data_IF_874291840439
#
_entry.id   IF_874291840439
#
_cell.length_a   1.000
_cell.length_b   1.000
_cell.length_c   1.000
_cell.angle_alpha   90.00
_cell.angle_beta   90.00
_cell.angle_gamma   90.00
#
_symmetry.space_group_name_H-M   'P 1'
#
loop_
_entity.id
_entity.type
_entity.pdbx_description
1 polymer ?
#
# COMPACT_ATOMS: atom_id res chain seq x y z
N UNK A 1 13.82 9.00 32.04
CA UNK A 1 14.02 8.90 30.86
C UNK A 1 12.97 10.09 30.06
N UNK A 2 13.41 10.75 29.18
CA UNK A 2 12.51 11.64 28.82
C UNK A 2 11.51 11.15 27.15
N UNK A 3 10.93 11.59 26.91
CA UNK A 3 9.99 10.85 26.38
C UNK A 3 10.37 10.80 25.20
N UNK A 4 11.56 11.65 24.10
CA UNK A 4 12.32 11.78 22.91
C UNK A 4 13.04 11.00 23.10
N UNK A 5 13.90 10.84 24.11
CA UNK A 5 15.05 10.09 24.30
C UNK A 5 14.46 8.23 24.18
N UNK A 6 13.49 7.97 24.56
CA UNK A 6 12.74 6.88 24.54
C UNK A 6 12.56 6.33 22.69
N UNK A 7 11.45 6.98 22.38
CA UNK A 7 11.14 6.82 20.59
C UNK A 7 12.01 6.69 19.90
N UNK A 8 13.50 7.83 20.00
CA UNK A 8 15.27 7.99 19.18
C UNK A 8 15.40 6.91 19.78
N UNK A 9 15.13 5.74 21.22
CA UNK A 9 16.26 4.78 21.10
C UNK A 9 15.06 3.39 20.54
N UNK A 10 13.96 3.41 20.22
CA UNK A 10 13.57 2.63 19.52
C UNK A 10 13.98 2.57 18.00
N UNK A 11 13.57 3.70 17.44
CA UNK A 11 13.57 3.93 16.15
C UNK A 11 15.13 3.90 15.57
N UNK A 12 16.24 4.00 17.01
CA UNK A 12 17.70 4.12 16.30
C UNK A 12 18.06 2.31 16.66
N UNK A 13 17.67 1.73 17.61
CA UNK A 13 18.07 0.15 17.58
C UNK A 13 17.39 -1.03 17.11
N UNK A 14 16.01 -0.31 16.04
CA UNK A 14 15.46 -1.01 15.02
C UNK A 14 16.67 -1.34 14.16
N UNK A 15 16.88 -2.61 14.38
CA UNK A 15 17.35 -3.38 12.68
C UNK A 15 16.46 -3.98 11.30
N UNK A 16 16.84 -3.24 10.40
CA UNK A 16 16.19 -4.16 9.03
C UNK A 16 17.23 -5.26 8.94
N UNK A 17 18.52 -4.94 8.69
CA UNK A 17 19.57 -5.68 7.84
C UNK A 17 19.18 -7.15 8.45
N UNK A 18 18.35 -7.94 9.43
CA UNK A 18 18.10 -9.32 9.58
C UNK A 18 17.00 -9.89 8.88
N UNK A 19 16.23 -9.04 8.21
CA UNK A 19 15.37 -9.50 7.15
C UNK A 19 15.74 -9.13 5.76
N UNK A 20 17.18 -8.91 6.18
CA UNK A 20 17.77 -8.88 4.29
C UNK A 20 18.78 -10.09 4.01
N UNK A 21 18.44 -10.44 2.37
CA UNK A 21 19.07 -11.63 2.13
C UNK A 21 20.05 -11.09 1.17
N UNK A 22 21.16 -11.05 1.53
CA UNK A 22 22.36 -10.67 1.04
C UNK A 22 22.80 -11.09 -0.28
N UNK A 23 21.89 -12.70 -0.98
CA UNK A 23 22.26 -13.33 -2.25
C UNK A 23 21.48 -12.68 -3.14
N UNK A 24 20.01 -12.43 -2.38
CA UNK A 24 18.76 -12.04 -3.28
C UNK A 24 18.95 -10.57 -3.59
N UNK A 25 19.34 -9.94 -2.37
CA UNK A 25 19.74 -8.10 -2.33
C UNK A 25 18.20 -7.61 -1.78
N UNK A 26 17.44 -8.62 -1.59
CA UNK A 26 16.04 -8.05 -1.36
C UNK A 26 15.49 -8.39 0.25
N UNK A 27 14.71 -7.61 0.86
CA UNK A 27 14.25 -8.42 2.27
C UNK A 27 12.58 -9.21 2.50
N UNK A 28 13.21 -10.36 3.18
CA UNK A 28 12.18 -10.71 3.49
C UNK A 28 10.93 -10.95 4.34
N UNK A 29 9.60 -11.15 3.38
CA UNK A 29 8.65 -10.45 3.99
C UNK A 29 8.62 -11.26 5.99
N UNK A 30 8.95 -12.10 6.18
CA UNK A 30 9.59 -12.84 7.32
C UNK A 30 10.44 -13.37 8.16
N UNK A 31 10.98 -13.50 9.39
CA UNK A 31 11.55 -14.99 10.18
C UNK A 31 10.58 -16.10 10.79
N UNK A 32 10.33 -17.04 10.37
CA UNK A 32 10.21 -18.09 10.76
C UNK A 32 10.95 -18.29 12.88
N UNK A 33 11.06 -18.21 13.38
CA UNK A 33 11.77 -18.84 14.51
C UNK A 33 12.08 -20.21 14.91
N UNK A 34 10.71 -21.20 14.93
CA UNK A 34 11.30 -22.27 14.97
C UNK A 34 12.21 -23.20 13.75
N UNK A 35 12.18 -22.85 12.58
CA UNK A 35 13.09 -22.91 11.34
C UNK A 35 14.47 -21.93 11.41
N UNK A 36 14.54 -21.11 12.83
CA UNK A 36 15.80 -20.15 12.75
C UNK A 36 16.29 -19.33 11.32
N UNK A 37 15.22 -19.47 9.95
CA UNK A 37 15.14 -18.84 8.90
C UNK A 37 14.30 -17.92 8.85
N UNK A 38 14.97 -17.12 7.30
CA UNK A 38 14.03 -16.33 6.65
C UNK A 38 12.77 -16.89 5.94
N UNK A 39 11.90 -16.24 5.73
CA UNK A 39 10.34 -17.00 5.09
C UNK A 39 11.30 -16.99 3.34
N UNK A 40 10.88 -17.85 2.53
CA UNK A 40 11.36 -17.88 1.25
C UNK A 40 9.97 -17.26 0.43
N UNK A 41 10.18 -15.70 1.03
CA UNK A 41 8.73 -14.88 0.51
C UNK A 41 9.60 -13.17 0.39
N UNK A 42 9.55 -12.37 -0.18
CA UNK A 42 10.27 -11.28 -0.77
C UNK A 42 9.85 -9.94 -0.71
N UNK A 43 9.76 -9.06 -0.55
CA UNK A 43 9.72 -7.55 -1.02
C UNK A 43 10.96 -7.01 -2.40
N UNK A 44 9.92 -7.94 -3.49
CA UNK A 44 10.37 -7.47 -4.64
C UNK A 44 9.66 -6.42 -5.46
N UNK A 45 9.08 -5.40 -5.36
CA UNK A 45 8.73 -4.60 -6.10
C UNK A 45 8.58 -2.84 -5.62
N UNK A 46 8.99 -1.88 -6.34
CA UNK A 46 9.00 -0.84 -6.24
C UNK A 46 8.08 -0.26 -5.63
N UNK A 47 6.58 -0.70 -6.29
CA UNK A 47 5.36 -0.37 -5.99
C UNK A 47 4.71 -1.27 -4.82
N UNK A 48 5.57 -0.95 -3.37
CA UNK A 48 4.73 -1.38 -2.57
C UNK A 48 5.06 -0.35 -1.27
N UNK A 49 4.12 -0.13 -0.04
CA UNK A 49 5.02 0.03 1.29
C UNK A 49 5.67 0.15 1.52
N UNK A 50 6.42 -1.71 1.90
CA UNK A 50 7.94 -1.90 2.20
C UNK A 50 8.71 -1.01 1.97
N UNK A 51 9.07 -0.18 0.49
CA UNK A 51 10.26 0.15 -0.03
C UNK A 51 10.63 1.32 1.16
N UNK A 52 9.70 2.10 1.90
CA UNK A 52 10.12 2.77 3.02
C UNK A 52 10.51 2.32 3.79
N UNK A 53 10.91 0.54 4.38
CA UNK A 53 12.07 0.13 4.73
C UNK A 53 13.32 0.31 4.06
N UNK A 54 12.93 -0.23 2.87
CA UNK A 54 13.89 -0.48 1.55
C UNK A 54 14.95 1.13 1.59
N UNK A 55 14.40 2.40 1.72
CA UNK A 55 14.64 3.46 1.98
C UNK A 55 15.54 3.80 2.98
N UNK A 56 15.21 3.50 4.27
CA UNK A 56 15.56 3.51 5.36
C UNK A 56 17.05 3.18 6.01
N UNK A 57 16.62 1.65 5.47
CA UNK A 57 18.07 0.53 5.46
C UNK A 57 18.81 1.16 4.68
N UNK A 58 18.83 1.37 3.43
CA UNK A 58 19.69 2.34 2.91
C UNK A 58 20.15 3.28 3.67
N UNK A 59 19.79 4.50 3.82
CA UNK A 59 20.16 5.78 4.20
C UNK A 59 20.28 5.22 5.37
N UNK A 60 20.47 4.37 6.35
CA UNK A 60 21.47 4.19 7.48
C UNK A 60 22.66 3.43 7.76
N UNK A 61 22.36 3.15 6.05
CA UNK A 61 23.86 2.09 5.56
C UNK A 61 23.72 0.59 6.48
N UNK A 62 22.46 0.03 6.37
CA UNK A 62 22.83 -1.18 7.33
C UNK A 62 22.41 -2.06 5.53
N UNK A 63 21.78 -1.17 4.59
CA UNK A 63 21.98 -2.45 3.31
C UNK A 63 22.47 -1.61 2.43
N UNK A 64 23.42 -2.17 1.16
CA UNK A 64 23.62 -1.45 0.20
C UNK A 64 22.79 -0.25 -1.14
N UNK A 65 22.99 -0.55 -1.86
CA UNK A 65 22.08 0.68 -2.48
C UNK A 65 21.57 0.10 -3.61
N UNK A 66 22.41 -0.93 -4.12
CA UNK A 66 21.81 -1.87 -5.19
C UNK A 66 20.47 -2.49 -4.74
N UNK A 67 20.13 -2.80 -3.58
CA UNK A 67 19.06 -3.09 -3.02
C UNK A 67 17.58 -2.52 -3.66
N UNK A 68 18.24 -1.34 -4.23
CA UNK A 68 17.30 -0.49 -4.21
C UNK A 68 16.73 -0.33 -6.07
N UNK A 69 17.67 -0.85 -6.59
CA UNK A 69 17.58 -1.37 -8.20
C UNK A 69 17.33 -2.80 -8.49
N UNK A 70 17.33 -3.44 -7.44
CA UNK A 70 17.00 -4.83 -7.25
C UNK A 70 15.10 -4.67 -7.17
N UNK A 71 14.76 -3.78 -6.16
CA UNK A 71 13.14 -4.10 -6.64
C UNK A 71 12.58 -3.80 -8.18
N UNK A 72 11.45 -5.25 -9.06
CA UNK A 72 10.60 -4.56 -9.83
C UNK A 72 10.04 -3.65 -10.11
N UNK A 73 10.42 -2.69 -11.45
CA UNK A 73 9.62 -1.75 -12.18
C UNK A 73 8.94 -2.05 -13.00
N UNK A 74 7.56 -3.58 -13.03
CA UNK A 74 6.98 -3.80 -13.96
C UNK A 74 5.73 -3.09 -13.96
N UNK A 75 5.30 -2.58 -15.19
CA UNK A 75 5.10 -1.50 -15.86
C UNK A 75 3.67 -2.28 -16.27
N UNK A 76 2.45 -1.50 -16.23
CA UNK A 76 1.21 -1.92 -17.04
C UNK A 76 0.53 -0.64 -17.72
N UNK A 77 -0.44 -0.79 -18.91
CA UNK A 77 -0.83 0.28 -20.16
C UNK A 77 -2.51 0.02 -19.23
N UNK A 78 -2.99 1.34 -19.27
CA UNK A 78 -4.73 1.67 -19.36
C UNK A 78 -4.92 2.43 -19.67
N UNK A 79 -5.43 2.36 -21.16
CA UNK A 79 -5.99 3.36 -21.87
C UNK A 79 -4.41 4.21 -22.83
N UNK A 80 -4.26 5.27 -22.05
CA UNK A 80 -3.21 6.00 -22.99
C UNK A 80 -1.96 6.01 -22.00
N UNK A 81 -2.36 5.80 -20.79
CA UNK A 81 -1.50 6.02 -19.57
C UNK A 81 -0.77 4.42 -19.02
N UNK A 82 0.51 5.06 -18.33
CA UNK A 82 1.50 3.64 -17.83
C UNK A 82 1.78 4.15 -16.15
N UNK A 83 1.68 2.63 -15.25
CA UNK A 83 2.31 2.87 -14.75
C UNK A 83 2.95 2.08 -13.68
N UNK A 84 3.58 1.66 -12.67
CA UNK A 84 3.75 0.47 -12.05
C UNK A 84 2.87 -0.03 -11.60
N UNK A 85 2.80 -1.28 -11.48
CA UNK A 85 1.97 -2.56 -10.66
C UNK A 85 2.48 -3.10 -9.63
N UNK A 86 1.51 -3.13 -8.66
CA UNK A 86 1.53 -3.60 -6.86
C UNK A 86 1.16 -5.25 -6.81
N UNK A 87 1.47 -5.67 -5.69
CA UNK A 87 1.07 -7.18 -5.18
C UNK A 87 -0.10 -7.32 -5.55
N UNK A 88 -1.08 -6.22 -4.73
CA UNK A 88 -2.52 -6.51 -4.47
C UNK A 88 -3.14 -5.60 -5.34
N UNK A 89 -2.46 -4.48 -5.75
CA UNK A 89 -2.93 -3.34 -6.85
C UNK A 89 -4.55 -2.10 -5.74
N UNK A 90 -4.07 -1.89 -4.32
CA UNK A 90 -4.29 -1.73 -3.47
C UNK A 90 -4.04 0.51 -2.91
N UNK A 91 -4.38 0.69 -2.46
CA UNK A 91 -3.93 2.56 -2.82
C UNK A 91 -2.92 2.59 -1.69
N UNK A 92 -2.80 2.10 -0.46
CA UNK A 92 -1.53 1.73 0.18
C UNK A 92 -0.67 1.86 0.07
N UNK A 93 -0.49 0.43 -0.43
CA UNK A 93 0.99 0.07 -1.55
C UNK A 93 1.89 1.52 -2.04
N UNK A 94 0.72 2.46 -2.83
CA UNK A 94 1.65 3.44 -3.09
C UNK A 94 1.68 4.31 -2.83
N UNK A 95 0.54 5.00 -1.44
CA UNK A 95 0.42 6.07 -1.46
C UNK A 95 1.38 6.07 0.21
N UNK A 96 1.46 5.38 1.15
CA UNK A 96 1.66 5.38 2.16
C UNK A 96 3.12 5.26 2.43
N UNK A 97 3.76 5.24 1.23
CA UNK A 97 4.94 5.74 0.85
C UNK A 97 5.37 7.30 1.14
N UNK A 98 4.64 8.21 0.76
CA UNK A 98 4.27 9.34 0.88
C UNK A 98 4.27 10.05 1.86
N UNK A 99 3.90 9.31 2.96
CA UNK A 99 4.22 9.88 4.58
C UNK A 99 5.51 10.33 5.42
N UNK A 100 6.58 9.64 4.66
CA UNK A 100 8.27 10.13 4.76
C UNK A 100 8.65 9.68 3.43
N UNK A 101 8.57 9.59 2.27
CA UNK A 101 9.01 10.18 1.11
C UNK A 101 8.37 11.07 0.49
N UNK A 102 9.04 11.93 -0.32
CA UNK A 102 9.01 13.25 -1.43
C UNK A 102 8.87 12.17 -2.43
N UNK A 103 7.68 13.12 -2.94
CA UNK A 103 7.49 12.62 -4.23
C UNK A 103 8.10 13.75 -4.91
N UNK A 104 8.33 13.54 -6.33
CA UNK A 104 8.93 14.64 -7.08
C UNK A 104 8.63 14.25 -8.74
N UNK A 105 7.80 15.61 -9.03
CA UNK A 105 7.35 15.30 -10.31
C UNK A 105 7.93 15.10 -11.36
N UNK A 106 7.20 14.29 -12.47
CA UNK A 106 7.84 14.07 -13.87
C UNK A 106 9.13 12.95 -13.74
N UNK A 107 8.89 12.42 -12.25
CA UNK A 107 9.38 10.93 -12.22
C UNK A 107 8.68 9.50 -12.49
N UNK A 108 8.92 8.81 -12.77
CA UNK A 108 8.14 7.30 -12.60
C UNK A 108 7.17 7.38 -11.86
N UNK A 109 7.65 7.41 -10.40
CA UNK A 109 6.91 7.01 -9.59
C UNK A 109 5.70 8.34 -9.46
N UNK A 110 5.93 9.76 -9.79
CA UNK A 110 5.13 10.55 -10.10
C UNK A 110 3.95 9.99 -10.85
N UNK A 111 4.40 9.39 -12.39
CA UNK A 111 3.62 9.13 -12.85
C UNK A 111 2.66 7.95 -12.99
N UNK A 112 2.92 6.95 -11.89
CA UNK A 112 2.28 6.05 -11.28
C UNK A 112 1.92 6.16 -10.25
N UNK A 113 1.52 7.16 -9.57
CA UNK A 113 0.61 7.96 -8.87
C UNK A 113 -0.76 8.44 -9.48
N UNK A 114 -0.17 9.23 -10.20
CA UNK A 114 -1.70 9.54 -11.15
C UNK A 114 -1.89 8.93 -11.88
N UNK A 115 -0.94 7.92 -12.43
CA UNK A 115 -1.96 6.58 -13.32
C UNK A 115 -2.60 5.53 -11.95
N UNK A 116 -2.51 5.28 -10.89
CA UNK A 116 -3.18 4.82 -9.46
C UNK A 116 -4.46 5.16 -9.78
N UNK A 117 -4.32 6.83 -9.36
CA UNK A 117 -5.76 8.04 -9.01
C UNK A 117 -6.72 7.53 -9.88
N UNK A 118 -6.26 7.56 -11.59
CA UNK A 118 -7.15 7.38 -12.37
C UNK A 118 -7.78 5.97 -12.41
N UNK A 119 -6.94 5.04 -12.34
CA UNK A 119 -6.92 3.62 -12.63
C UNK A 119 -8.31 3.40 -11.03
N UNK A 120 -7.84 4.25 -9.90
CA UNK A 120 -9.27 3.58 -9.03
C UNK A 120 -10.50 3.94 -9.03
N UNK A 121 -10.26 6.04 -9.86
CA UNK A 121 -11.64 6.45 -10.77
C UNK A 121 -12.43 5.29 -11.44
N UNK A 122 -11.27 4.82 -12.62
CA UNK A 122 -12.01 4.05 -13.77
C UNK A 122 -12.66 3.04 -13.16
N UNK A 123 -12.25 2.45 -12.34
CA UNK A 123 -12.79 1.26 -11.91
C UNK A 123 -13.71 1.61 -10.62
N UNK A 124 -13.92 2.40 -9.67
CA UNK A 124 -15.05 2.96 -8.93
C UNK A 124 -16.11 2.73 -9.42
N UNK A 125 -15.97 3.99 -10.86
CA UNK A 125 -17.23 4.53 -11.80
C UNK A 125 -17.97 3.13 -12.43
N UNK A 126 -16.68 1.96 -12.98
CA UNK A 126 -17.77 1.10 -13.46
C UNK A 126 -18.59 0.06 -12.66
N UNK A 127 -18.66 0.46 -11.74
CA UNK A 127 -18.78 0.14 -10.15
C UNK A 127 -20.35 0.93 -9.53
N UNK A 128 -20.38 2.17 -9.92
CA UNK A 128 -21.20 3.10 -9.32
C UNK A 128 -20.44 3.46 -7.92
N UNK A 129 -19.58 3.37 -7.82
CA UNK A 129 -18.85 3.43 -6.13
C UNK A 129 -17.95 4.62 -5.90
N UNK A 130 -17.71 5.01 -4.81
CA UNK A 130 -16.64 5.60 -4.41
C UNK A 130 -14.91 5.31 -4.96
N UNK A 131 -14.19 5.83 -5.08
CA UNK A 131 -12.65 5.13 -5.34
C UNK A 131 -12.24 5.17 -3.40
N UNK A 132 -10.51 4.28 -3.64
CA UNK A 132 -9.84 4.57 -2.27
C UNK A 132 -9.97 2.91 -1.75
N UNK A 133 -9.72 1.74 -2.80
CA UNK A 133 -9.86 0.95 -2.48
C UNK A 133 -8.14 -0.04 -1.98
N UNK A 134 -8.65 -0.20 -0.89
CA UNK A 134 -7.34 -0.51 -0.09
C UNK A 134 -7.63 -1.55 1.35
N UNK A 135 -6.92 -2.21 1.61
CA UNK A 135 -6.98 -2.82 3.18
C UNK A 135 -7.09 -2.54 4.11
N UNK A 136 -8.01 -3.11 4.94
CA UNK A 136 -9.14 -2.83 6.21
C UNK A 136 -9.35 -3.73 7.06
N UNK A 137 -9.14 -3.53 8.47
CA UNK A 137 -9.34 -4.73 9.35
C UNK A 137 -10.69 -5.14 9.78
N UNK A 138 -11.67 -5.02 9.42
CA UNK A 138 -13.05 -5.60 9.57
C UNK A 138 -13.20 -7.06 8.78
N UNK A 139 -12.75 -6.94 7.66
CA UNK A 139 -12.88 -8.33 6.90
C UNK A 139 -11.26 -9.07 7.17
N UNK A 140 -10.72 -8.81 8.02
CA UNK A 140 -9.53 -9.95 7.79
C UNK A 140 -9.57 -10.58 9.29
N UNK A 141 -10.92 -10.84 10.06
CA UNK A 141 -11.27 -12.01 11.12
C UNK A 141 -12.24 -12.90 10.26
N UNK A 142 -11.95 -14.41 10.48
CA UNK A 142 -12.64 -15.09 10.08
C UNK A 142 -13.10 -15.64 11.89
N UNK A 143 -14.51 -16.18 12.34
CA UNK A 143 -14.60 -16.68 13.81
C UNK A 143 -14.16 -17.45 14.27
N UNK A 144 -12.78 -17.79 13.44
CA UNK A 144 -11.60 -18.78 14.04
C UNK A 144 -10.32 -17.61 14.19
N UNK A 145 -10.12 -16.60 14.04
CA UNK A 145 -8.87 -15.50 14.33
C UNK A 145 -8.14 -15.66 13.37
N UNK A 146 -8.61 -16.65 11.87
CA UNK A 146 -7.31 -17.18 11.02
C UNK A 146 -7.66 -16.06 9.81
N UNK A 147 -6.04 -15.49 9.45
CA UNK A 147 -6.27 -14.70 8.38
C UNK A 147 -6.22 -15.63 6.69
N UNK A 148 -7.56 -14.99 6.56
CA UNK A 148 -8.03 -15.68 5.04
C UNK A 148 -7.76 -14.55 3.89
N UNK A 149 -6.69 -14.76 3.10
CA UNK A 149 -5.90 -13.76 2.17
C UNK A 149 -7.43 -13.82 0.79
N UNK A 150 -7.95 -13.50 1.00
CA UNK A 150 -8.61 -12.87 -0.49
C UNK A 150 -8.10 -11.84 -0.72
N UNK A 151 -7.72 -12.09 -2.36
CA UNK A 151 -7.23 -10.71 -3.23
C UNK A 151 -8.12 -9.69 -3.20
N UNK A 152 -8.08 -8.35 -3.14
CA UNK A 152 -8.34 -7.06 -3.50
C UNK A 152 -7.65 -6.30 -4.08
N UNK A 153 -7.95 -5.50 -4.84
CA UNK A 153 -7.44 -4.43 -5.50
C UNK A 153 -8.07 -4.06 -6.65
N UNK A 154 -7.29 -2.91 -7.44
CA UNK A 154 -7.86 -2.73 -9.04
C UNK A 154 -7.15 -3.91 -9.67
N UNK A 155 -8.14 -4.46 -10.72
CA UNK A 155 -7.16 -6.00 -10.98
C UNK A 155 -6.04 -5.48 -12.33
N UNK A 156 -5.78 -4.63 -12.67
CA UNK A 156 -5.04 -4.34 -13.48
C UNK A 156 -3.93 -3.78 -12.94
N UNK A 157 -3.90 -3.34 -11.84
CA UNK A 157 -3.14 -2.37 -10.65
C UNK A 157 -2.45 -3.66 -9.64
N UNK A 158 -2.55 -5.11 -10.07
CA UNK A 158 -2.19 -6.14 -9.22
C UNK A 158 -1.69 -7.16 -9.62
N UNK A 159 -0.70 -7.71 -9.34
CA UNK A 159 -0.31 -9.18 -9.78
C UNK A 159 -0.66 -10.35 -9.52
N UNK A 160 -1.41 -10.25 -8.39
CA UNK A 160 -2.11 -11.33 -8.06
C UNK A 160 -3.81 -11.55 -8.45
N UNK A 161 -3.64 -13.06 -9.28
CA UNK A 161 -4.75 -12.87 -9.68
C UNK A 161 -6.37 -13.58 -9.01
N UNK A 162 -7.15 -13.18 -9.43
CA UNK A 162 -8.77 -13.15 -8.62
C UNK A 162 -9.17 -11.83 -7.56
N UNK A 163 -8.22 -10.64 -8.02
CA UNK A 163 -8.88 -9.73 -7.27
C UNK A 163 -9.89 -8.82 -7.60
N UNK A 164 -10.85 -9.43 -8.30
CA UNK A 164 -12.26 -9.35 -8.72
C UNK A 164 -13.70 -9.29 -7.89
N UNK A 165 -13.42 -10.27 -6.77
CA UNK A 165 -14.31 -10.93 -6.28
C UNK A 165 -14.91 -9.83 -5.05
N UNK A 166 -14.00 -9.06 -4.33
CA UNK A 166 -14.90 -8.45 -3.30
C UNK A 166 -13.96 -7.07 -3.31
N UNK A 167 -14.89 -6.15 -3.06
CA UNK A 167 -14.22 -4.68 -3.02
C UNK A 167 -14.36 -3.84 -1.72
N UNK A 168 -13.38 -3.75 -1.68
CA UNK A 168 -13.58 -2.47 -0.54
C UNK A 168 -12.94 -1.27 -0.17
N UNK A 169 -13.91 -0.39 0.20
CA UNK A 169 -13.37 0.93 -0.28
C UNK A 169 -12.94 1.50 1.32
N UNK A 170 -11.98 2.05 1.52
CA UNK A 170 -11.40 2.53 2.74
C UNK A 170 -11.03 4.00 2.88
N UNK A 171 -12.02 5.01 3.41
CA UNK A 171 -11.87 6.13 3.51
C UNK A 171 -10.12 6.62 3.68
N UNK A 172 -9.48 6.14 4.51
CA UNK A 172 -7.85 6.55 4.63
C UNK A 172 -7.32 6.34 3.76
N UNK A 173 -7.47 5.67 2.29
CA UNK A 173 -6.72 5.29 1.27
C UNK A 173 -6.68 6.45 0.49
N UNK A 174 -8.01 7.02 0.72
CA UNK A 174 -8.62 8.40 0.02
C UNK A 174 -7.56 9.77 0.65
N UNK A 175 -7.41 9.63 2.02
CA UNK A 175 -6.69 10.52 2.55
C UNK A 175 -5.64 10.61 2.44
N UNK A 176 -4.46 9.64 2.57
CA UNK A 176 -3.22 8.91 1.57
C UNK A 176 -3.16 9.85 0.28
N UNK A 177 -3.89 10.41 -0.32
CA UNK A 177 -3.50 10.83 -1.47
C UNK A 177 -4.09 12.38 -1.39
N UNK A 178 -4.51 13.10 -0.42
CA UNK A 178 -4.47 14.42 -0.33
C UNK A 178 -2.95 15.18 -0.46
N UNK A 179 -1.74 14.68 -0.36
CA UNK A 179 -0.52 15.52 -1.43
C UNK A 179 -0.41 15.29 -2.81
N UNK A 180 -1.13 14.32 -2.93
CA UNK A 180 -1.28 14.29 -4.69
C UNK A 180 -2.07 14.86 -5.58
N UNK A 181 -3.63 14.63 -5.12
CA UNK A 181 -4.91 14.90 -5.81
C UNK A 181 -5.74 15.99 -5.01
N UNK A 182 -5.82 16.72 -4.16
CA UNK A 182 -6.39 17.39 -2.84
C UNK A 182 -7.68 17.39 -3.25
N UNK A 183 -8.03 18.65 -4.53
CA UNK A 183 -9.35 18.38 -4.64
C UNK A 183 -10.22 16.73 -5.22
N UNK A 184 -9.80 16.48 -5.70
CA UNK A 184 -10.68 15.32 -5.93
C UNK A 184 -10.36 14.24 -4.79
N UNK A 185 -9.54 14.19 -4.16
CA UNK A 185 -9.75 13.65 -2.54
C UNK A 185 -10.28 13.85 -2.06
N UNK A 186 -11.10 15.28 -1.50
CA UNK A 186 -11.67 16.03 -1.13
C UNK A 186 -13.17 15.87 -1.27
N UNK A 187 -13.46 15.44 -3.00
CA UNK A 187 -14.69 15.38 -3.19
C UNK A 187 -14.98 14.09 -3.17
N UNK A 188 -14.27 12.92 -3.22
CA UNK A 188 -14.48 11.70 -2.93
C UNK A 188 -14.62 11.21 -1.40
N UNK A 189 -14.31 12.35 -0.21
CA UNK A 189 -14.45 11.92 1.15
C UNK A 189 -15.79 12.80 1.14
N UNK A 190 -16.22 13.33 0.94
CA UNK A 190 -17.45 14.08 1.00
C UNK A 190 -18.43 12.92 0.50
N UNK A 191 -18.02 12.39 -0.67
CA UNK A 191 -19.12 11.24 -1.01
C UNK A 191 -19.25 10.07 -0.27
N UNK A 192 -18.39 10.02 -0.02
CA UNK A 192 -18.26 8.34 1.04
C UNK A 192 -18.82 8.80 2.52
N UNK A 193 -18.63 10.27 2.62
CA UNK A 193 -19.40 10.55 4.07
C UNK A 193 -20.93 10.27 4.04
N UNK A 194 -21.41 10.80 2.77
CA UNK A 194 -22.45 10.88 2.31
C UNK A 194 -23.35 9.59 2.18
N UNK A 195 -22.20 8.22 1.55
CA UNK A 195 -22.43 6.91 1.36
C UNK A 195 -22.53 6.26 3.14
N UNK A 196 -22.82 6.92 3.98
CA UNK A 196 -22.40 6.47 4.98
C UNK A 196 -20.87 6.51 6.05
N UNK A 197 -20.06 6.24 5.17
CA UNK A 197 -18.39 6.43 6.00
C UNK A 197 -18.23 6.87 7.35
N UNK A 198 -19.26 7.81 8.05
CA UNK A 198 -18.72 8.84 8.82
C UNK A 198 -19.06 7.67 10.47
N UNK A 199 -18.15 7.79 11.09
CA UNK A 199 -18.11 7.14 12.55
C UNK A 199 -17.49 7.96 13.62
N UNK A 200 -17.78 7.38 14.58
CA UNK A 200 -17.40 8.40 16.58
C UNK A 200 -15.95 8.61 16.49
N UNK A 201 -15.16 8.25 15.54
CA UNK A 201 -13.73 8.79 15.20
C UNK A 201 -13.35 9.36 14.18
N UNK A 202 -14.38 9.83 13.27
CA UNK A 202 -14.08 10.27 11.89
C UNK A 202 -14.58 9.24 10.95
N UNK A 203 -14.22 9.09 9.71
CA UNK A 203 -14.35 8.43 8.90
C UNK A 203 -14.04 7.01 9.02
N UNK A 204 -15.18 5.99 9.04
CA UNK A 204 -15.08 4.67 9.43
C UNK A 204 -13.80 4.04 8.56
N UNK A 205 -13.08 2.88 9.07
CA UNK A 205 -11.87 2.38 8.44
C UNK A 205 -12.22 1.55 7.21
N UNK A 206 -13.44 1.21 6.42
CA UNK A 206 -14.22 0.46 5.63
C UNK A 206 -15.42 1.12 5.17
N UNK A 207 -16.12 1.52 3.85
CA UNK A 207 -17.38 1.06 3.74
C UNK A 207 -17.38 -0.31 2.76
N UNK A 208 -18.23 -1.11 3.08
CA UNK A 208 -18.51 -2.56 2.62
C UNK A 208 -19.86 -1.57 1.72
N UNK A 209 -20.12 -1.56 0.55
CA UNK A 209 -20.86 -1.30 -0.26
C UNK A 209 -21.52 -3.11 -0.79
N UNK A 210 -22.55 -3.54 -0.72
CA UNK A 210 -22.71 -5.00 -0.86
C UNK A 210 -23.43 -4.71 -2.39
N UNK A 211 -23.23 -5.59 -2.93
CA UNK A 211 -23.52 -5.34 -4.26
C UNK A 211 -25.03 -5.30 -4.10
N UNK A 212 -25.52 -4.62 -5.12
CA UNK A 212 -26.87 -4.54 -5.11
C UNK A 212 -27.57 -5.33 -6.48
N UNK A 213 -28.52 -6.03 -5.64
CA UNK A 213 -28.98 -6.83 -5.82
C UNK A 213 -30.92 -6.61 -6.89
#
# INVERSE_FOLDING_TARGET
MDLINRISKIADETEFVHLYDKKKQLFSIGYNIEENALTNSYYDLLASEARQTSYIAIARGEVDQQHWFKLGRTLTQIDRYKGMISWSGTMFEYFMPLLIMKSNKNTLLDETYSFVVRSQKKYGRQRNLPWGISESGFYSFDINLDYQYKAFGVPWLGLKRGLVEDMVVSPYATMLVLPVVPREAMDNLKRLINEGANGHYGCMKQLIIPPTG
#
